data_IF_429219253946
#
_entry.id   IF_429219253946
#
_cell.length_a   1.000
_cell.length_b   1.000
_cell.length_c   1.000
_cell.angle_alpha   90.00
_cell.angle_beta   90.00
_cell.angle_gamma   90.00
#
_symmetry.space_group_name_H-M   'P 1'
#
loop_
_entity.id
_entity.type
_entity.pdbx_description
1 polymer ?
#
# COMPACT_ATOMS: atom_id res chain seq x y z
N UNK A 1 1.06 5.36 16.15
CA UNK A 1 1.93 5.08 15.09
C UNK A 1 0.46 4.59 14.05
N UNK A 2 0.01 4.85 12.74
CA UNK A 2 -0.55 4.66 11.86
C UNK A 2 0.37 2.99 11.81
N UNK A 3 -1.03 1.82 11.50
CA UNK A 3 -0.26 0.71 10.74
C UNK A 3 -0.22 0.35 9.05
N UNK A 4 -1.18 1.01 8.73
CA UNK A 4 -1.62 1.21 7.04
C UNK A 4 -1.22 2.51 6.32
N UNK A 5 -0.76 2.69 4.95
CA UNK A 5 -0.61 4.16 4.53
C UNK A 5 -1.32 3.39 3.29
N UNK A 6 -2.51 4.20 3.40
CA UNK A 6 -3.16 4.07 1.57
C UNK A 6 -3.00 5.63 0.43
N UNK A 7 -2.54 4.96 -0.50
CA UNK A 7 -2.92 5.74 -1.64
C UNK A 7 -3.22 5.75 -3.12
N UNK A 8 -4.02 6.89 -3.11
CA UNK A 8 -4.81 7.21 -4.62
C UNK A 8 -4.40 7.60 -5.47
N UNK A 9 -4.36 7.19 -6.70
CA UNK A 9 -4.45 8.32 -7.91
C UNK A 9 -5.45 8.03 -9.33
N UNK A 10 -6.56 9.21 -9.22
CA UNK A 10 -6.96 9.27 -10.42
C UNK A 10 -6.78 9.39 -11.77
N UNK A 11 -5.76 10.19 -11.97
CA UNK A 11 -4.78 10.80 -12.70
C UNK A 11 -3.33 9.57 -13.37
N UNK A 12 -3.35 9.41 -14.73
CA UNK A 12 -2.29 8.88 -15.12
C UNK A 12 -0.99 9.39 -14.33
N UNK A 13 -0.99 11.00 -14.95
CA UNK A 13 0.30 11.58 -14.71
C UNK A 13 0.65 11.62 -12.81
N UNK A 14 -0.16 10.97 -12.03
CA UNK A 14 -0.01 10.95 -10.53
C UNK A 14 0.32 9.62 -10.45
N UNK A 15 -0.11 8.45 -10.73
CA UNK A 15 0.48 7.35 -10.68
C UNK A 15 2.01 7.31 -10.12
N UNK A 16 2.68 7.76 -11.07
CA UNK A 16 4.25 7.41 -10.99
C UNK A 16 4.94 8.22 -9.77
N UNK A 17 4.13 9.02 -8.93
CA UNK A 17 4.81 9.42 -7.69
C UNK A 17 4.03 8.72 -6.56
N UNK A 18 3.53 7.60 -6.54
CA UNK A 18 3.61 6.24 -5.48
C UNK A 18 4.67 5.73 -5.39
N UNK A 19 5.47 5.13 -6.61
CA UNK A 19 6.69 4.86 -6.49
C UNK A 19 7.87 5.81 -5.71
N UNK A 20 7.60 7.19 -6.05
CA UNK A 20 8.44 7.77 -4.91
C UNK A 20 8.51 8.33 -3.83
N UNK A 21 6.99 8.60 -3.21
CA UNK A 21 6.56 8.12 -1.86
C UNK A 21 7.66 6.36 -1.16
N UNK A 22 7.33 5.17 -1.90
CA UNK A 22 7.78 3.75 -1.52
C UNK A 22 9.36 3.94 -1.43
N UNK A 23 9.75 4.89 -2.58
CA UNK A 23 10.87 4.85 -2.95
C UNK A 23 11.84 5.62 -1.60
N UNK A 24 11.01 6.68 -0.96
CA UNK A 24 11.82 7.82 0.13
C UNK A 24 11.16 7.23 1.47
N UNK A 25 10.38 6.31 1.46
CA UNK A 25 10.24 5.20 2.70
C UNK A 25 11.12 4.53 2.88
N UNK A 26 11.97 3.83 1.48
CA UNK A 26 12.89 2.75 2.08
C UNK A 26 13.77 3.67 2.17
N UNK A 27 14.67 4.75 1.42
CA UNK A 27 15.62 5.94 2.05
C UNK A 27 15.39 5.83 3.50
N UNK A 28 14.61 6.23 3.84
CA UNK A 28 13.97 6.60 5.64
C UNK A 28 14.67 5.32 6.62
N UNK A 29 14.35 3.91 5.49
CA UNK A 29 14.18 2.68 6.52
C UNK A 29 12.99 2.42 7.45
N UNK A 30 11.58 3.04 6.62
CA UNK A 30 10.33 2.87 7.48
C UNK A 30 9.77 2.49 6.73
N UNK A 31 9.76 1.71 5.31
CA UNK A 31 8.92 0.74 4.80
C UNK A 31 8.78 -0.05 5.29
N UNK A 32 9.16 -1.21 5.86
CA UNK A 32 8.48 -2.07 6.40
C UNK A 32 8.05 -2.22 7.39
N UNK A 33 7.38 -0.62 8.06
CA UNK A 33 6.93 -0.20 9.30
C UNK A 33 5.46 -0.57 9.00
N UNK A 34 5.13 -0.12 7.91
CA UNK A 34 4.02 0.06 7.05
C UNK A 34 3.45 -0.83 6.30
N UNK A 35 2.36 -0.92 6.08
CA UNK A 35 1.43 -2.08 5.15
C UNK A 35 1.12 -0.58 4.39
N UNK A 36 1.42 -0.90 2.91
CA UNK A 36 1.32 0.10 1.73
C UNK A 36 0.10 -0.61 1.35
N UNK A 37 -1.28 0.00 0.59
CA UNK A 37 -2.19 -0.47 0.34
C UNK A 37 -2.43 0.97 -1.16
N UNK A 38 -2.61 0.60 -2.41
CA UNK A 38 -2.90 1.45 -3.62
C UNK A 38 -3.92 1.37 -4.00
N UNK A 39 -4.67 2.20 -4.52
CA UNK A 39 -5.80 2.30 -4.85
C UNK A 39 -6.13 3.68 -6.27
N UNK A 40 -7.32 3.34 -6.99
CA UNK A 40 -7.38 4.64 -8.30
C UNK A 40 -8.16 3.44 -9.50
N UNK A 41 -8.87 4.23 -10.37
CA UNK A 41 -9.24 3.70 -11.66
C UNK A 41 -8.63 3.45 -12.47
N UNK A 42 -7.36 4.18 -12.75
CA UNK A 42 -6.09 3.78 -14.01
C UNK A 42 -5.29 2.41 -13.25
N UNK A 43 -5.55 2.41 -11.96
CA UNK A 43 -4.21 1.45 -11.57
C UNK A 43 -4.98 -0.43 -12.12
N UNK A 44 -3.85 -0.95 -11.47
CA UNK A 44 -4.10 -2.69 -11.57
C UNK A 44 -2.80 -3.75 -10.74
N UNK A 45 -3.16 -4.72 -10.32
CA UNK A 45 -2.24 -5.32 -9.29
C UNK A 45 -0.77 -5.27 -9.94
N UNK A 46 -0.53 -5.49 -11.51
CA UNK A 46 0.60 -5.20 -11.72
C UNK A 46 1.94 -4.08 -11.27
N UNK A 47 0.71 -2.71 -11.58
CA UNK A 47 1.80 -1.88 -11.29
C UNK A 47 2.08 -1.18 -9.53
N UNK A 48 0.44 -2.01 -8.68
CA UNK A 48 0.80 -2.05 -7.35
C UNK A 48 2.15 -2.70 -6.71
N UNK A 49 2.53 -4.13 -7.62
CA UNK A 49 3.54 -4.80 -7.39
C UNK A 49 4.41 -4.16 -7.79
N UNK A 50 5.02 -3.58 -9.05
CA UNK A 50 6.45 -2.92 -10.05
C UNK A 50 6.44 -2.01 -8.83
N UNK A 51 5.50 -0.88 -7.96
CA UNK A 51 6.47 0.13 -7.20
C UNK A 51 6.66 -0.10 -5.42
N UNK A 52 6.19 -1.76 -5.42
CA UNK A 52 6.45 -2.25 -3.91
C UNK A 52 5.46 -1.51 -2.94
N UNK A 53 4.21 -1.55 -3.45
CA UNK A 53 3.09 -1.66 -2.70
C UNK A 53 3.17 -3.05 -2.05
N UNK A 54 2.13 -3.42 -0.74
CA UNK A 54 1.87 -5.02 -0.16
C UNK A 54 0.57 -5.11 -1.33
N UNK A 55 -0.55 -4.19 -1.78
CA UNK A 55 -1.74 -4.16 -2.08
C UNK A 55 -1.94 -4.19 -3.24
N UNK A 56 -2.74 -4.05 -4.23
CA UNK A 56 -3.43 -3.34 -4.97
C UNK A 56 -5.52 -3.48 -4.56
N UNK A 57 -6.36 -2.11 -4.37
CA UNK A 57 -7.17 -2.53 -3.95
C UNK A 57 -8.03 -2.11 -5.06
N UNK A 58 -9.02 -2.94 -5.80
CA UNK A 58 -9.80 -2.44 -7.40
C UNK A 58 -10.81 -1.46 -6.33
N UNK A 59 -11.51 -1.19 -5.62
CA UNK A 59 -12.73 -0.92 -4.53
C UNK A 59 -12.32 -0.90 -3.43
N UNK A 60 -13.32 0.16 -2.72
CA UNK A 60 -13.35 0.47 -1.23
C UNK A 60 -13.91 -1.22 -0.44
N UNK A 61 -14.63 -1.81 -1.05
CA UNK A 61 -14.75 -3.45 -0.05
C UNK A 61 -13.46 -4.12 -0.01
N UNK A 62 -12.74 -4.08 -0.89
CA UNK A 62 -11.61 -5.44 -1.12
C UNK A 62 -10.75 -4.57 -0.50
N UNK A 63 -10.36 -2.90 -0.20
CA UNK A 63 -10.02 -2.66 0.55
C UNK A 63 -9.58 -2.68 2.23
N UNK A 64 -11.39 -2.52 2.45
CA UNK A 64 -11.39 -2.84 3.93
C UNK A 64 -10.65 -4.26 4.43
N UNK A 65 -11.02 -5.28 3.47
CA UNK A 65 -10.88 -6.48 3.49
C UNK A 65 -9.30 -6.99 3.68
N UNK A 66 -8.76 -6.73 2.78
CA UNK A 66 -7.23 -6.32 2.75
C UNK A 66 -6.54 -5.71 4.08
N UNK A 67 -6.99 -4.57 4.27
CA UNK A 67 -6.91 -3.68 5.33
C UNK A 67 -6.71 -4.65 6.56
N UNK A 68 -8.27 -5.45 6.88
CA UNK A 68 -8.40 -6.46 7.81
C UNK A 68 -7.11 -7.89 7.80
N UNK A 69 -6.58 -8.21 6.76
CA UNK A 69 -6.09 -8.97 6.70
C UNK A 69 -4.59 -9.04 6.99
N UNK A 70 -4.11 -8.02 6.64
CA UNK A 70 -2.88 -7.30 6.85
C UNK A 70 -2.56 -6.94 8.42
N UNK A 71 -3.57 -5.87 8.47
CA UNK A 71 -3.25 -5.52 10.27
C UNK A 71 -3.09 -6.94 11.09
N UNK A 72 -3.87 -8.32 11.15
CA UNK A 72 -4.17 -9.03 11.31
C UNK A 72 -2.32 -9.96 11.68
N UNK A 73 -2.43 -9.98 10.42
CA UNK A 73 -0.94 -10.87 10.14
C UNK A 73 0.02 -9.45 10.86
N UNK A 74 0.20 -8.65 10.55
CA UNK A 74 0.99 -7.66 11.73
C UNK A 74 1.04 -7.81 12.99
N UNK A 75 -0.06 -7.84 13.34
CA UNK A 75 -0.51 -8.21 14.84
C UNK A 75 0.29 -9.81 15.39
N UNK A 76 -0.07 -10.88 14.94
CA UNK A 76 0.31 -12.03 14.89
C UNK A 76 1.89 -12.26 14.88
N UNK A 77 2.32 -11.76 13.92
CA UNK A 77 3.86 -11.37 13.64
C UNK A 77 4.42 -10.15 15.47
N UNK A 78 3.88 -9.60 16.24
CA UNK A 78 4.57 -8.65 16.74
C UNK A 78 4.10 -9.62 18.48
N UNK A 79 3.29 -10.69 18.09
CA UNK A 79 2.93 -11.18 19.23
C UNK A 79 3.72 -12.98 19.15
N UNK A 80 4.42 -13.07 18.75
CA UNK A 80 5.44 -14.10 18.22
C UNK A 80 7.10 -14.10 18.97
#
# INVERSE_FOLDING_TARGET
KPDILGMSALLTTTMPYMKVVIDTMIEQGVRDDYIVLVGGAPLNEEFGKAIGADAYCRDAAVAVETAKEFVARKHNQMSA
#
